data_IF_997975581486
#
_entry.id   IF_997975581486
#
_cell.length_a   1.000
_cell.length_b   1.000
_cell.length_c   1.000
_cell.angle_alpha   90.00
_cell.angle_beta   90.00
_cell.angle_gamma   90.00
#
_symmetry.space_group_name_H-M   'P 1'
#
loop_
_entity.id
_entity.type
_entity.pdbx_description
1 polymer ?
#
# COMPACT_ATOMS: atom_id res chain seq x y z
N UNK A 1 3.88 38.91 -35.49
CA UNK A 1 4.02 37.44 -35.63
C UNK A 1 5.17 36.95 -34.70
N UNK A 2 4.98 35.91 -33.81
CA UNK A 2 5.74 34.98 -33.20
C UNK A 2 6.38 35.63 -31.97
N UNK A 3 6.03 35.34 -30.59
CA UNK A 3 5.42 34.19 -29.85
C UNK A 3 5.88 34.60 -28.83
N UNK A 4 5.18 34.27 -27.76
CA UNK A 4 4.37 34.65 -26.16
C UNK A 4 5.32 33.44 -25.45
N UNK A 5 6.08 33.90 -24.61
CA UNK A 5 6.82 33.72 -23.36
C UNK A 5 6.28 32.18 -22.34
N UNK A 6 7.32 31.20 -22.56
CA UNK A 6 7.30 30.22 -21.68
C UNK A 6 8.24 30.27 -20.50
N UNK A 7 7.33 30.49 -19.49
CA UNK A 7 7.90 30.65 -18.02
C UNK A 7 8.96 29.48 -17.62
N UNK A 8 10.17 29.61 -18.23
CA UNK A 8 11.07 27.83 -17.63
C UNK A 8 10.94 27.99 -16.19
N UNK A 9 10.38 27.59 -15.35
CA UNK A 9 10.66 27.55 -13.74
C UNK A 9 11.14 26.30 -14.08
N UNK A 10 13.05 26.91 -13.11
CA UNK A 10 14.01 25.57 -12.72
C UNK A 10 13.44 25.56 -11.28
N UNK A 11 12.72 23.99 -11.37
CA UNK A 11 12.83 23.74 -9.78
C UNK A 11 14.28 22.84 -9.21
N UNK A 12 14.09 23.44 -8.02
CA UNK A 12 15.77 23.10 -7.22
C UNK A 12 16.04 21.95 -7.06
N UNK A 13 17.29 20.91 -6.63
CA UNK A 13 17.52 19.76 -6.13
C UNK A 13 16.53 19.53 -5.28
N UNK A 14 16.24 20.22 -4.27
CA UNK A 14 16.24 20.60 -2.82
C UNK A 14 14.42 20.27 -3.14
N UNK A 15 13.27 20.31 -3.94
CA UNK A 15 12.36 19.96 -4.41
C UNK A 15 11.79 18.77 -5.51
N UNK A 16 12.06 17.95 -5.24
CA UNK A 16 12.07 17.10 -5.45
C UNK A 16 9.98 16.69 -6.15
N UNK A 17 9.27 17.16 -6.82
CA UNK A 17 7.83 17.08 -7.43
C UNK A 17 7.16 15.76 -7.32
N UNK A 18 6.31 15.91 -6.04
CA UNK A 18 5.89 14.47 -5.84
C UNK A 18 5.28 13.64 -6.84
N UNK A 19 5.49 12.18 -7.16
CA UNK A 19 5.12 11.69 -8.11
C UNK A 19 3.71 11.89 -8.31
N UNK A 20 3.16 12.08 -9.15
CA UNK A 20 2.09 12.49 -9.71
C UNK A 20 1.27 10.81 -10.31
N UNK A 21 1.22 9.56 -9.62
CA UNK A 21 0.64 8.34 -10.70
C UNK A 21 -0.53 8.96 -10.98
N UNK A 22 -0.74 9.54 -12.05
CA UNK A 22 -2.17 9.72 -12.64
C UNK A 22 -2.40 7.79 -13.02
N UNK A 23 -3.35 7.23 -12.38
CA UNK A 23 -4.07 6.03 -13.17
C UNK A 23 -4.81 6.14 -14.13
N UNK A 24 -4.76 5.86 -14.96
CA UNK A 24 -4.97 6.54 -16.08
C UNK A 24 -6.60 5.61 -16.43
N UNK A 25 -6.53 4.05 -15.90
CA UNK A 25 -7.06 2.89 -16.58
C UNK A 25 -7.17 2.03 -15.46
N UNK A 26 -8.31 1.78 -14.91
CA UNK A 26 -8.42 1.31 -13.53
C UNK A 26 -9.46 -0.05 -13.82
N UNK A 27 -9.24 -1.33 -14.02
CA UNK A 27 -9.98 -2.26 -14.28
C UNK A 27 -11.47 -2.35 -13.13
N UNK A 28 -12.69 -2.20 -14.06
CA UNK A 28 -13.95 -2.14 -13.69
C UNK A 28 -14.80 -3.36 -14.24
N UNK A 29 -14.48 -4.23 -14.88
CA UNK A 29 -14.91 -5.26 -15.34
C UNK A 29 -16.03 -5.81 -14.55
N UNK A 30 -15.74 -5.97 -12.78
CA UNK A 30 -16.89 -7.02 -12.19
C UNK A 30 -17.93 -6.14 -12.15
N UNK A 31 -17.67 -4.16 -12.07
CA UNK A 31 -19.03 -3.71 -11.95
C UNK A 31 -19.88 -3.41 -13.04
N UNK A 32 -19.47 -3.22 -14.34
CA UNK A 32 -19.79 -3.19 -15.31
C UNK A 32 -20.34 -4.80 -15.72
N UNK A 33 -19.94 -5.37 -15.13
CA UNK A 33 -20.79 -6.81 -15.89
C UNK A 33 -21.73 -7.09 -14.50
N UNK A 34 -21.81 -6.91 -13.34
CA UNK A 34 -23.18 -6.48 -12.31
C UNK A 34 -23.83 -5.77 -12.97
N UNK A 35 -23.89 -4.68 -13.73
CA UNK A 35 -24.90 -3.33 -13.96
C UNK A 35 -25.37 -3.64 -15.39
N UNK A 36 -24.92 -4.55 -16.14
CA UNK A 36 -25.09 -5.16 -17.56
C UNK A 36 -25.88 -6.46 -16.91
N UNK A 37 -25.77 -7.10 -16.47
CA UNK A 37 -26.10 -8.39 -16.14
C UNK A 37 -27.93 -8.21 -14.83
N UNK A 38 -27.55 -6.95 -14.33
CA UNK A 38 -29.23 -6.15 -13.69
C UNK A 38 -30.05 -5.77 -14.62
N UNK A 39 -29.48 -5.34 -15.62
CA UNK A 39 -29.84 -4.29 -16.83
C UNK A 39 -30.68 -5.59 -17.72
N UNK A 40 -29.67 -6.35 -18.11
CA UNK A 40 -30.56 -7.79 -19.17
C UNK A 40 -31.74 -8.45 -18.59
N UNK A 41 -32.52 -7.77 -17.48
CA UNK A 41 -33.47 -8.88 -16.83
C UNK A 41 -33.69 -10.20 -17.24
N UNK A 42 -32.95 -10.85 -17.56
CA UNK A 42 -32.61 -12.59 -17.97
C UNK A 42 -32.65 -12.93 -16.32
N UNK A 43 -33.09 -13.98 -15.63
CA UNK A 43 -33.18 -14.26 -14.54
C UNK A 43 -31.84 -15.15 -14.39
N UNK A 44 -31.01 -15.87 -15.21
CA UNK A 44 -29.62 -16.52 -14.91
C UNK A 44 -28.88 -15.45 -15.07
N UNK A 45 -28.72 -14.74 -16.22
CA UNK A 45 -27.65 -13.68 -15.81
C UNK A 45 -27.82 -12.66 -14.71
N UNK A 46 -28.92 -12.24 -14.06
CA UNK A 46 -28.82 -11.66 -12.77
C UNK A 46 -28.20 -12.46 -11.81
N UNK A 47 -28.36 -13.88 -11.50
CA UNK A 47 -28.15 -14.59 -10.66
C UNK A 47 -26.46 -14.85 -11.05
N UNK A 48 -25.79 -15.04 -11.85
CA UNK A 48 -24.39 -14.79 -12.35
C UNK A 48 -23.83 -13.54 -11.80
N UNK A 49 -24.48 -12.53 -12.07
CA UNK A 49 -23.90 -11.01 -11.76
C UNK A 49 -23.68 -11.02 -9.97
N UNK A 50 -25.16 -11.26 -9.37
CA UNK A 50 -25.50 -11.55 -7.73
C UNK A 50 -24.27 -12.10 -6.96
N UNK A 51 -23.95 -13.58 -7.70
CA UNK A 51 -23.27 -14.55 -6.96
C UNK A 51 -21.39 -14.04 -7.41
N UNK A 52 -20.88 -13.48 -8.42
CA UNK A 52 -19.92 -12.61 -8.73
C UNK A 52 -20.09 -11.59 -7.86
N UNK A 53 -21.03 -10.78 -7.41
CA UNK A 53 -20.87 -9.71 -6.48
C UNK A 53 -20.69 -10.41 -5.05
N UNK A 54 -21.23 -11.27 -4.54
CA UNK A 54 -21.21 -12.26 -3.33
C UNK A 54 -19.92 -12.32 -3.01
N UNK A 55 -19.35 -12.74 -4.07
CA UNK A 55 -17.84 -13.52 -3.83
C UNK A 55 -16.69 -12.26 -3.69
N UNK A 56 -17.59 -10.76 -4.65
CA UNK A 56 -16.16 -9.72 -4.53
C UNK A 56 -16.57 -8.96 -3.40
N UNK A 57 -17.66 -9.48 -2.41
CA UNK A 57 -17.88 -8.90 -1.05
C UNK A 57 -17.11 -9.28 -0.23
N UNK A 58 -16.96 -10.92 -0.70
CA UNK A 58 -16.71 -11.47 0.58
C UNK A 58 -15.29 -11.17 0.64
N UNK A 59 -14.57 -11.20 -0.64
CA UNK A 59 -12.61 -11.18 -0.43
C UNK A 59 -12.57 -9.73 -0.27
N UNK A 60 -13.59 -8.83 -0.85
CA UNK A 60 -13.32 -7.28 0.16
C UNK A 60 -13.21 -7.61 1.94
N UNK A 61 -14.32 -8.22 2.22
CA UNK A 61 -13.90 -8.59 3.79
C UNK A 61 -13.24 -9.39 4.24
N UNK A 62 -12.63 -10.30 3.72
CA UNK A 62 -11.48 -11.26 3.82
C UNK A 62 -10.50 -10.25 4.32
N UNK A 63 -10.33 -9.43 3.47
CA UNK A 63 -8.58 -8.32 2.98
C UNK A 63 -9.03 -7.47 4.13
N UNK A 64 -10.18 -6.87 4.95
CA UNK A 64 -10.22 -5.91 5.60
C UNK A 64 -9.75 -6.30 6.99
N UNK A 65 -9.88 -7.84 7.47
CA UNK A 65 -9.42 -7.95 8.51
C UNK A 65 -7.76 -8.99 8.47
N UNK A 66 -6.73 -8.16 7.11
CA UNK A 66 -5.49 -8.30 7.50
C UNK A 66 -4.78 -9.05 8.97
N UNK A 67 -4.05 -9.81 8.47
CA UNK A 67 -3.29 -10.71 9.63
C UNK A 67 -2.63 -9.26 10.16
N UNK A 68 -2.36 -9.79 11.50
CA UNK A 68 -2.34 -8.68 12.77
C UNK A 68 -0.35 -8.07 12.48
N UNK A 69 -0.82 -7.24 11.56
CA UNK A 69 0.53 -6.94 11.33
C UNK A 69 0.86 -5.98 12.68
N UNK A 70 2.58 -6.23 13.22
CA UNK A 70 2.86 -5.52 14.01
C UNK A 70 4.21 -4.95 13.78
N UNK A 71 3.59 -3.62 13.83
CA UNK A 71 4.60 -2.60 13.81
C UNK A 71 5.25 -2.40 14.86
N UNK A 72 6.92 -2.42 14.79
CA UNK A 72 7.82 -2.48 15.89
C UNK A 72 8.92 -1.49 15.36
N UNK A 73 9.38 -0.23 16.25
CA UNK A 73 10.64 0.50 16.57
C UNK A 73 11.44 0.79 17.31
N UNK A 74 13.07 0.09 17.29
CA UNK A 74 13.52 0.15 18.40
C UNK A 74 14.57 1.36 17.84
N UNK A 75 14.90 1.94 18.81
CA UNK A 75 15.61 3.00 18.90
C UNK A 75 17.00 2.55 19.74
N UNK A 76 18.42 2.23 19.56
CA UNK A 76 19.78 1.82 20.23
C UNK A 76 20.61 2.97 20.29
N UNK A 77 20.55 4.22 21.24
CA UNK A 77 21.61 5.13 21.45
C UNK A 77 22.56 4.70 22.38
N UNK A 78 24.01 4.77 21.63
CA UNK A 78 25.12 4.69 22.43
C UNK A 78 25.87 6.04 22.47
N UNK A 79 26.31 6.21 24.02
CA UNK A 79 26.53 7.43 24.09
C UNK A 79 27.71 7.61 23.83
N UNK A 80 28.66 6.42 24.36
CA UNK A 80 30.09 6.14 24.00
C UNK A 80 30.92 6.52 22.81
N UNK A 81 29.74 5.88 21.56
CA UNK A 81 30.13 6.20 20.53
C UNK A 81 29.66 7.19 19.42
N UNK A 82 28.43 8.00 20.33
CA UNK A 82 26.97 8.67 19.87
C UNK A 82 26.69 8.33 18.71
N UNK A 83 26.65 6.95 19.10
CA UNK A 83 26.22 6.02 17.21
C UNK A 83 24.61 6.00 17.87
N UNK A 84 23.19 6.47 17.07
CA UNK A 84 21.54 5.96 16.79
C UNK A 84 21.60 5.31 15.77
N UNK A 85 21.11 4.19 16.36
CA UNK A 85 20.42 3.08 15.25
C UNK A 85 18.76 2.72 15.37
N UNK A 86 18.64 2.60 14.20
CA UNK A 86 17.00 2.49 13.86
C UNK A 86 16.50 1.07 13.42
N UNK A 87 15.65 0.76 14.16
CA UNK A 87 15.25 -0.82 13.08
C UNK A 87 13.78 -0.31 12.92
N UNK A 88 13.38 -0.84 11.72
CA UNK A 88 11.78 -0.66 11.82
C UNK A 88 11.32 -2.36 11.35
N UNK A 89 10.39 -2.60 11.84
CA UNK A 89 9.60 -4.03 11.72
C UNK A 89 8.29 -3.78 11.59
N UNK A 90 7.92 -4.00 10.47
CA UNK A 90 6.55 -4.42 10.13
C UNK A 90 6.19 -5.71 9.40
N UNK A 91 5.55 -6.39 9.58
CA UNK A 91 4.92 -7.81 9.86
C UNK A 91 3.99 -8.78 10.77
N UNK A 92 3.73 -9.97 10.82
CA UNK A 92 3.20 -11.06 11.57
C UNK A 92 3.84 -10.82 12.68
N UNK A 93 3.21 -11.12 13.79
CA UNK A 93 3.69 -11.52 14.94
C UNK A 93 4.57 -12.50 15.30
N UNK A 94 4.39 -14.07 13.92
CA UNK A 94 5.60 -14.84 14.46
C UNK A 94 6.89 -14.31 13.96
N UNK A 95 6.87 -13.59 13.24
CA UNK A 95 8.51 -12.71 12.78
C UNK A 95 9.34 -11.72 13.99
N UNK A 96 7.82 -11.54 14.86
CA UNK A 96 8.61 -10.79 16.57
C UNK A 96 9.67 -11.67 17.15
N UNK A 97 9.69 -13.28 16.93
CA UNK A 97 10.46 -13.75 17.49
C UNK A 97 12.04 -13.92 16.79
N UNK A 98 11.75 -13.59 15.62
CA UNK A 98 13.54 -12.85 15.21
C UNK A 98 14.00 -11.68 15.03
N UNK A 99 13.15 -10.96 15.84
CA UNK A 99 13.29 -9.81 16.35
C UNK A 99 14.24 -9.73 17.17
N UNK A 100 14.25 -10.22 18.21
CA UNK A 100 15.64 -10.58 19.59
C UNK A 100 16.72 -10.62 18.86
N UNK A 101 17.38 -11.33 18.80
CA UNK A 101 18.44 -11.91 17.86
C UNK A 101 18.96 -10.57 17.40
N UNK A 102 18.55 -10.35 16.62
CA UNK A 102 18.49 -8.56 15.99
C UNK A 102 19.05 -7.80 16.51
N UNK A 103 18.02 -7.08 17.21
CA UNK A 103 18.38 -6.40 18.75
C UNK A 103 19.44 -6.57 19.58
N UNK A 104 19.67 -7.75 19.90
CA UNK A 104 20.47 -8.07 20.81
C UNK A 104 22.25 -7.71 19.96
N UNK A 105 22.04 -8.37 18.64
CA UNK A 105 23.51 -7.93 17.58
C UNK A 105 23.59 -6.31 17.66
N UNK A 106 22.74 -5.76 17.43
CA UNK A 106 23.09 -4.65 17.28
C UNK A 106 23.55 -3.51 18.83
N UNK A 107 22.51 -4.04 19.86
CA UNK A 107 22.93 -3.24 21.13
C UNK A 107 24.36 -4.00 21.64
N UNK A 108 24.43 -5.20 21.23
CA UNK A 108 26.28 -5.64 21.43
C UNK A 108 27.55 -4.99 20.56
N UNK A 109 27.21 -4.15 19.72
CA UNK A 109 28.57 -3.38 18.84
C UNK A 109 29.08 -4.34 18.19
N UNK A 110 28.59 -5.68 17.82
CA UNK A 110 29.61 -6.10 16.77
C UNK A 110 28.69 -6.18 15.30
#
# INVERSE_FOLDING_TARGET
MAEEGIAVTLVGHERRPGLIVNQSASWHAPVLFIAWGLASGEATTVSVALNVLSTYIADFLKGAGGAPQVKVEVVVEREADRVCKRLIYEGDAEGLAALEPTIRRIASGK
#
